data_IF_401722916391
#
_entry.id   IF_401722916391
#
_cell.length_a   1.000
_cell.length_b   1.000
_cell.length_c   1.000
_cell.angle_alpha   90.00
_cell.angle_beta   90.00
_cell.angle_gamma   90.00
#
_symmetry.space_group_name_H-M   'P 1'
#
loop_
_entity.id
_entity.type
_entity.pdbx_description
1 polymer ?
#
# COMPACT_ATOMS: atom_id res chain seq x y z
N UNK A 1 -19.04 -13.11 7.76
CA UNK A 1 -19.82 -11.88 7.11
C UNK A 1 -20.08 -12.57 5.68
N UNK A 2 -21.22 -12.22 5.36
CA UNK A 2 -21.57 -12.45 3.85
C UNK A 2 -20.91 -11.60 3.17
N UNK A 3 -20.28 -12.17 1.79
CA UNK A 3 -19.49 -11.65 0.96
C UNK A 3 -19.66 -10.21 0.06
N UNK A 4 -20.66 -9.66 0.66
CA UNK A 4 -20.86 -8.42 0.09
C UNK A 4 -20.70 -7.15 0.75
N UNK A 5 -19.11 -7.32 1.32
CA UNK A 5 -18.44 -5.82 2.07
C UNK A 5 -18.09 -4.67 1.04
N UNK A 6 -18.27 -5.19 -0.64
CA UNK A 6 -17.82 -3.76 -1.64
C UNK A 6 -18.85 -3.24 -1.72
N UNK A 7 -19.51 -2.39 -1.19
CA UNK A 7 -20.78 -1.55 -1.65
C UNK A 7 -20.53 -0.40 -2.48
N UNK A 8 -18.48 -0.27 -2.61
CA UNK A 8 -17.93 0.81 -3.50
C UNK A 8 -18.56 2.26 -2.23
N UNK A 9 -18.90 1.94 -1.33
CA UNK A 9 -19.18 3.15 0.22
C UNK A 9 -17.67 3.27 1.01
N UNK A 10 -17.58 4.66 0.99
CA UNK A 10 -16.40 5.04 1.76
C UNK A 10 -16.36 5.08 3.02
N UNK A 11 -14.75 4.42 3.71
CA UNK A 11 -14.42 4.22 4.49
C UNK A 11 -14.50 5.48 5.88
N UNK A 12 -15.60 5.67 5.97
CA UNK A 12 -15.22 7.40 6.81
C UNK A 12 -16.03 7.10 8.48
N UNK A 13 -15.67 7.51 9.24
CA UNK A 13 -16.06 7.18 10.46
C UNK A 13 -17.44 7.79 10.83
N UNK A 14 -18.15 6.66 11.23
CA UNK A 14 -19.81 6.47 11.61
C UNK A 14 -20.29 5.85 10.32
N UNK A 15 -19.69 5.26 9.32
CA UNK A 15 -20.17 4.69 8.31
C UNK A 15 -19.79 3.04 8.21
N UNK A 16 -19.99 2.47 9.65
CA UNK A 16 -19.65 1.40 9.54
C UNK A 16 -20.75 0.81 10.55
N UNK A 17 -21.70 -1.13 9.72
CA UNK A 17 -22.25 -1.83 10.34
C UNK A 17 -21.25 -2.39 11.15
N UNK A 18 -21.88 -2.93 12.66
CA UNK A 18 -21.37 -3.59 13.49
C UNK A 18 -22.36 -4.63 13.55
N UNK A 19 -22.01 -5.86 13.15
CA UNK A 19 -22.39 -6.89 13.30
C UNK A 19 -22.93 -7.94 14.46
N UNK A 20 -23.87 -7.95 14.97
CA UNK A 20 -24.46 -8.40 16.46
C UNK A 20 -24.24 -9.75 16.58
N UNK A 21 -24.47 -10.49 15.63
CA UNK A 21 -24.40 -12.29 15.38
C UNK A 21 -22.57 -12.68 15.13
N UNK A 22 -21.90 -11.88 15.30
CA UNK A 22 -20.60 -12.54 15.13
C UNK A 22 -20.01 -12.73 16.75
N UNK A 23 -20.14 -14.18 16.66
CA UNK A 23 -19.62 -14.90 17.90
C UNK A 23 -18.29 -15.45 18.16
N UNK A 24 -17.55 -15.36 17.46
CA UNK A 24 -15.90 -15.47 17.23
C UNK A 24 -15.34 -14.55 17.11
N UNK A 25 -14.55 -13.94 18.04
CA UNK A 25 -13.41 -13.19 18.41
C UNK A 25 -12.13 -14.20 18.42
N UNK A 26 -11.71 -14.77 18.37
CA UNK A 26 -9.92 -15.57 18.20
C UNK A 26 -9.05 -14.39 16.81
N UNK A 27 -8.27 -13.94 17.24
CA UNK A 27 -7.22 -13.39 16.60
C UNK A 27 -6.11 -14.41 15.90
N UNK A 28 -6.14 -14.16 14.40
CA UNK A 28 -5.26 -15.28 13.82
C UNK A 28 -4.03 -14.92 14.44
N UNK A 29 -2.81 -15.35 14.56
CA UNK A 29 -1.30 -15.92 14.64
C UNK A 29 -0.64 -15.18 13.53
N UNK A 30 -0.41 -14.26 12.90
CA UNK A 30 0.65 -13.61 12.10
C UNK A 30 1.52 -13.28 12.27
N UNK A 31 2.14 -13.09 13.59
CA UNK A 31 3.46 -12.73 13.57
C UNK A 31 4.02 -14.47 14.86
N UNK A 32 4.96 -15.10 13.70
CA UNK A 32 5.90 -16.12 14.58
C UNK A 32 7.23 -15.84 14.71
N UNK A 33 8.17 -16.51 15.22
CA UNK A 33 9.49 -16.80 15.43
C UNK A 33 9.85 -17.80 15.64
N UNK A 34 10.99 -17.94 14.35
CA UNK A 34 11.70 -19.31 14.40
C UNK A 34 13.16 -19.34 14.22
N UNK A 35 13.85 -19.51 15.29
CA UNK A 35 15.16 -19.43 15.85
C UNK A 35 16.18 -17.96 15.80
N UNK A 36 15.51 -17.28 16.59
CA UNK A 36 15.63 -15.99 16.78
C UNK A 36 14.87 -14.59 15.53
N UNK A 37 14.52 -15.25 14.52
CA UNK A 37 14.12 -14.60 13.43
C UNK A 37 12.61 -14.05 13.55
N UNK A 38 12.24 -12.88 13.20
CA UNK A 38 10.57 -12.81 13.09
C UNK A 38 10.02 -13.44 11.92
N UNK A 39 9.15 -14.07 11.73
CA UNK A 39 8.40 -14.47 10.50
C UNK A 39 6.83 -13.81 10.53
N UNK A 40 6.61 -13.60 9.64
CA UNK A 40 5.21 -13.35 9.17
C UNK A 40 4.87 -14.29 8.59
N UNK A 41 3.27 -14.67 8.81
CA UNK A 41 2.57 -15.36 8.33
C UNK A 41 1.13 -15.03 8.31
N UNK A 42 0.94 -15.43 6.77
CA UNK A 42 -0.30 -14.67 6.22
C UNK A 42 -1.89 -15.64 6.67
N UNK A 43 -2.26 -14.72 7.09
CA UNK A 43 -3.74 -15.17 7.89
C UNK A 43 -4.36 -16.25 6.70
N UNK A 44 -4.75 -17.32 7.23
CA UNK A 44 -5.97 -17.76 5.89
C UNK A 44 -7.12 -17.49 6.77
N UNK A 45 -7.20 -16.87 7.42
CA UNK A 45 -9.09 -16.77 8.08
C UNK A 45 -8.74 -15.73 9.23
N UNK A 46 -9.78 -14.59 9.10
CA UNK A 46 -9.57 -13.26 9.93
C UNK A 46 -10.66 -13.76 11.24
N UNK A 47 -10.72 -12.66 12.29
CA UNK A 47 -11.19 -12.64 13.40
C UNK A 47 -12.97 -13.11 12.57
N UNK A 48 -13.26 -13.92 13.52
CA UNK A 48 -14.83 -14.42 13.02
C UNK A 48 -14.89 -15.48 12.43
N UNK A 49 -14.12 -16.74 12.12
CA UNK A 49 -13.37 -17.76 11.29
C UNK A 49 -13.91 -17.71 9.66
N UNK A 50 -13.97 -16.26 9.38
CA UNK A 50 -14.33 -16.27 7.77
C UNK A 50 -13.15 -16.41 7.45
N UNK A 51 -13.12 -17.14 5.95
CA UNK A 51 -12.49 -17.44 4.79
C UNK A 51 -11.76 -16.76 4.30
N UNK A 52 -10.68 -16.04 4.55
CA UNK A 52 -10.23 -15.23 3.63
C UNK A 52 -10.25 -15.25 1.98
N UNK A 53 -12.05 -14.73 1.24
CA UNK A 53 -11.56 -14.96 0.07
C UNK A 53 -10.97 -14.32 -0.82
N UNK A 54 -9.31 -14.70 -0.30
CA UNK A 54 -8.50 -14.39 -1.38
C UNK A 54 -7.92 -15.39 -1.51
N UNK A 55 -8.00 -15.74 -3.02
CA UNK A 55 -7.82 -16.76 -3.83
C UNK A 55 -5.93 -15.78 -4.17
N UNK A 56 -4.96 -16.94 -3.66
CA UNK A 56 -3.72 -16.66 -3.43
C UNK A 56 -3.24 -15.80 -5.57
N UNK A 57 -3.05 -15.05 -5.48
CA UNK A 57 -2.77 -14.31 -6.75
C UNK A 57 -1.78 -15.41 -7.58
N UNK A 58 -2.07 -15.66 -8.82
CA UNK A 58 -1.00 -16.49 -9.66
C UNK A 58 -0.01 -15.74 -9.54
N UNK A 59 1.33 -16.04 -9.89
CA UNK A 59 2.01 -14.87 -10.03
C UNK A 59 2.04 -14.23 -11.18
N UNK A 60 1.44 -14.79 -12.54
CA UNK A 60 1.43 -13.84 -13.63
C UNK A 60 0.09 -12.47 -13.32
N UNK A 61 -0.85 -13.06 -12.07
CA UNK A 61 -1.55 -11.84 -11.75
C UNK A 61 -0.89 -10.50 -11.00
N UNK A 62 0.39 -11.26 -10.29
CA UNK A 62 1.03 -10.35 -9.67
C UNK A 62 1.93 -9.60 -10.34
N UNK A 63 2.40 -10.40 -11.65
CA UNK A 63 3.44 -9.69 -12.67
C UNK A 63 2.39 -8.46 -13.16
N UNK A 64 1.30 -8.66 -13.19
CA UNK A 64 0.15 -7.99 -13.82
C UNK A 64 0.16 -6.49 -12.76
N UNK A 65 -0.26 -6.53 -11.62
CA UNK A 65 -0.20 -5.43 -10.58
C UNK A 65 1.12 -4.86 -10.14
N UNK A 66 2.27 -5.06 -10.83
CA UNK A 66 3.38 -4.51 -10.88
C UNK A 66 3.06 -3.22 -11.26
N UNK A 67 2.82 -1.90 -10.98
CA UNK A 67 3.13 -1.20 -11.60
C UNK A 67 4.30 -1.08 -12.15
N UNK A 68 5.00 -0.77 -13.50
CA UNK A 68 6.18 -0.34 -13.76
C UNK A 68 6.69 0.81 -12.78
N UNK A 69 7.72 0.56 -12.37
CA UNK A 69 8.58 1.60 -11.46
C UNK A 69 8.22 2.86 -12.02
N UNK A 70 7.22 3.69 -11.31
CA UNK A 70 7.12 5.63 -12.05
C UNK A 70 8.34 6.12 -12.55
N UNK A 71 8.81 6.07 -14.01
CA UNK A 71 9.26 6.36 -14.69
C UNK A 71 10.12 7.47 -14.00
N UNK A 72 11.15 7.59 -12.90
CA UNK A 72 11.47 9.38 -12.59
C UNK A 72 11.13 10.46 -13.07
N UNK A 73 10.10 10.70 -13.48
CA UNK A 73 9.76 12.07 -14.38
C UNK A 73 9.92 13.42 -12.97
N UNK A 74 11.58 13.33 -12.39
CA UNK A 74 11.90 14.20 -12.00
C UNK A 74 12.92 14.11 -13.18
N UNK A 75 11.99 15.24 -14.29
CA UNK A 75 13.12 15.98 -15.62
C UNK A 75 13.96 16.70 -14.70
N UNK A 76 15.41 16.56 -14.16
CA UNK A 76 16.40 17.69 -13.57
C UNK A 76 15.62 18.90 -14.33
N UNK A 77 15.58 19.47 -13.19
CA UNK A 77 15.12 21.31 -14.03
C UNK A 77 16.36 21.56 -14.73
N UNK A 78 16.54 21.78 -16.09
CA UNK A 78 17.66 22.63 -16.30
C UNK A 78 17.53 23.82 -15.67
N UNK A 79 18.57 24.10 -14.65
CA UNK A 79 18.88 25.60 -14.17
C UNK A 79 19.93 25.92 -14.96
N UNK A 80 20.07 27.09 -15.28
CA UNK A 80 21.10 27.71 -16.21
C UNK A 80 22.31 27.80 -14.53
N UNK A 81 23.34 27.53 -15.19
CA UNK A 81 24.32 27.72 -14.31
C UNK A 81 24.46 29.38 -13.74
N UNK A 82 24.60 29.42 -12.37
CA UNK A 82 24.65 31.16 -11.60
C UNK A 82 25.98 31.37 -12.40
N UNK A 83 25.97 32.40 -13.09
CA UNK A 83 26.40 34.16 -13.46
C UNK A 83 26.61 35.03 -12.33
N UNK A 84 27.82 35.17 -11.51
CA UNK A 84 27.72 36.28 -10.91
C UNK A 84 27.74 38.05 -11.73
N UNK A 85 27.06 38.85 -10.57
CA UNK A 85 26.59 39.97 -11.59
C UNK A 85 27.89 40.81 -11.97
N UNK A 86 28.74 40.61 -11.38
CA UNK A 86 30.41 41.27 -12.17
C UNK A 86 30.85 40.88 -13.39
N UNK A 87 30.61 39.44 -13.77
CA UNK A 87 30.60 38.49 -14.85
C UNK A 87 29.73 38.39 -15.81
N UNK A 88 28.89 38.99 -15.59
CA UNK A 88 27.87 39.08 -16.68
C UNK A 88 27.66 40.65 -17.28
N UNK A 89 28.40 41.19 -16.41
CA UNK A 89 27.95 43.03 -16.56
C UNK A 89 29.05 43.41 -17.34
N UNK A 90 30.53 42.38 -16.95
CA UNK A 90 32.23 43.20 -17.46
C UNK A 90 32.28 43.77 -18.56
N UNK A 91 31.03 43.76 -19.96
CA UNK A 91 31.31 44.63 -20.92
C UNK A 91 30.32 45.29 -21.56
N UNK A 92 29.16 45.73 -20.48
CA UNK A 92 27.98 46.15 -20.90
C UNK A 92 28.05 47.34 -20.45
N UNK A 93 28.08 48.31 -21.37
CA UNK A 93 28.24 50.06 -21.06
C UNK A 93 26.69 50.64 -21.21
#
# INVERSE_FOLDING_TARGET
>A
MSTEWNNGLPFIPGYTFRDLAKTAFHRSQTLGYKNGFALSYRPSVVIGKEVLAAEPLTHHEIDKLCFETPYTVYDKPEYEEFIPAHVALDKKV
#
